data_IF_133936229251
#
_entry.id   IF_133936229251
#
_cell.length_a   1.000
_cell.length_b   1.000
_cell.length_c   1.000
_cell.angle_alpha   90.00
_cell.angle_beta   90.00
_cell.angle_gamma   90.00
#
_symmetry.space_group_name_H-M   'P 1'
#
loop_
_entity.id
_entity.type
_entity.pdbx_description
1 polymer ?
#
# COMPACT_ATOMS: atom_id res chain seq x y z
N UNK A 1 17.81 -26.87 0.18
CA UNK A 1 16.51 -26.00 1.04
C UNK A 1 16.10 -24.08 0.48
N UNK A 2 15.22 -23.61 -0.20
CA UNK A 2 15.34 -22.28 -0.68
C UNK A 2 14.74 -21.77 0.68
N UNK A 3 15.89 -21.11 1.58
CA UNK A 3 15.60 -20.56 2.42
C UNK A 3 14.51 -18.95 2.29
N UNK A 4 13.35 -19.29 2.88
CA UNK A 4 12.56 -17.97 2.99
C UNK A 4 12.99 -17.23 3.61
N UNK A 5 13.50 -16.13 2.39
CA UNK A 5 13.74 -14.80 3.21
C UNK A 5 12.95 -14.10 3.82
N UNK A 6 12.83 -14.25 5.47
CA UNK A 6 12.15 -13.19 6.24
C UNK A 6 12.56 -11.93 5.71
N UNK A 7 11.87 -11.58 4.75
CA UNK A 7 11.83 -9.90 4.83
C UNK A 7 12.09 -9.23 5.97
N UNK A 8 13.20 -8.93 6.25
CA UNK A 8 13.41 -7.98 8.02
C UNK A 8 12.88 -6.76 7.42
N UNK A 9 12.08 -6.47 8.18
CA UNK A 9 11.35 -5.01 8.47
C UNK A 9 12.80 -4.21 8.70
N UNK A 10 12.87 -3.31 7.84
CA UNK A 10 13.88 -2.02 8.25
C UNK A 10 13.57 -0.60 9.24
N UNK A 11 14.34 -0.54 9.88
CA UNK A 11 13.96 1.13 10.55
C UNK A 11 13.13 1.80 9.71
N UNK A 12 13.65 2.22 8.58
CA UNK A 12 12.92 2.98 7.77
C UNK A 12 11.79 2.91 7.25
N UNK A 13 11.51 1.23 7.48
CA UNK A 13 10.20 0.89 7.14
C UNK A 13 8.73 1.22 8.27
N UNK A 14 9.44 0.63 9.45
CA UNK A 14 8.64 1.43 10.75
C UNK A 14 8.75 2.72 10.63
N UNK A 15 9.54 3.51 9.99
CA UNK A 15 9.40 5.07 10.14
C UNK A 15 8.16 5.32 9.17
N UNK A 16 8.31 4.82 8.52
CA UNK A 16 7.13 5.06 6.85
C UNK A 16 5.79 4.37 7.45
N UNK A 17 5.92 3.20 8.50
CA UNK A 17 4.44 3.01 8.81
C UNK A 17 4.09 2.99 10.03
N UNK A 18 4.95 4.23 10.66
CA UNK A 18 4.08 5.00 11.99
C UNK A 18 3.22 6.18 11.45
N UNK A 19 3.52 6.87 10.02
CA UNK A 19 3.48 8.21 8.95
C UNK A 19 2.00 7.44 8.79
N UNK A 20 1.99 6.64 8.25
CA UNK A 20 0.66 6.32 7.94
C UNK A 20 -0.24 5.34 8.67
N UNK A 21 -0.13 5.16 9.57
CA UNK A 21 -0.97 4.87 10.68
C UNK A 21 -1.84 5.57 11.78
N UNK A 22 -0.81 7.11 11.46
CA UNK A 22 -1.47 8.08 12.25
C UNK A 22 -2.63 8.79 11.51
N UNK A 23 -2.16 8.00 10.28
CA UNK A 23 -3.47 9.00 9.08
C UNK A 23 -4.75 8.12 9.06
N UNK A 24 -4.63 6.63 9.62
CA UNK A 24 -5.32 6.16 9.51
C UNK A 24 -6.85 6.00 10.33
N UNK A 25 -7.97 5.70 9.83
CA UNK A 25 -9.18 6.47 11.38
C UNK A 25 -9.50 4.96 11.77
N UNK A 26 -10.51 5.15 12.72
CA UNK A 26 -11.23 4.08 13.34
C UNK A 26 -12.20 3.60 12.43
N UNK A 27 -12.71 2.47 11.90
CA UNK A 27 -13.65 1.97 11.03
C UNK A 27 -12.86 1.84 9.25
N UNK A 28 -11.73 2.48 9.34
CA UNK A 28 -11.16 2.28 8.22
C UNK A 28 -11.06 1.00 7.23
N UNK A 29 -11.53 0.95 6.02
CA UNK A 29 -11.26 -0.49 4.93
C UNK A 29 -9.89 -0.62 4.49
N UNK A 30 -9.12 -1.70 4.72
CA UNK A 30 -7.75 -1.54 4.25
C UNK A 30 -7.44 -2.43 2.90
N UNK A 31 -6.27 -1.86 2.01
CA UNK A 31 -5.62 -2.86 1.24
C UNK A 31 -4.45 -2.34 1.58
N UNK A 32 -3.71 -3.83 1.34
CA UNK A 32 -1.91 -3.77 1.98
C UNK A 32 -1.30 -4.83 0.52
N UNK A 33 -0.62 -4.02 -0.06
CA UNK A 33 0.18 -4.26 -0.98
C UNK A 33 1.27 -5.31 -0.63
N UNK A 34 2.06 -6.17 -1.07
CA UNK A 34 3.15 -7.10 -0.18
C UNK A 34 4.31 -6.43 -0.27
N UNK A 35 5.74 -6.79 0.70
CA UNK A 35 6.45 -6.11 0.69
C UNK A 35 7.00 -6.03 2.74
N UNK A 36 8.36 -5.82 3.00
CA UNK A 36 8.79 -5.51 3.86
C UNK A 36 7.88 -4.42 4.60
N UNK A 37 7.58 -3.41 4.14
CA UNK A 37 7.02 -1.73 4.34
C UNK A 37 5.54 -2.44 4.99
N UNK A 38 4.76 -2.93 3.62
CA UNK A 38 3.18 -3.09 4.11
C UNK A 38 2.87 -4.26 5.32
N UNK A 39 4.20 -5.00 5.39
CA UNK A 39 4.10 -5.92 6.83
C UNK A 39 4.25 -5.23 7.99
N UNK A 40 5.31 -3.87 8.03
CA UNK A 40 5.68 -3.17 8.58
C UNK A 40 4.18 -2.09 9.91
N UNK A 41 3.47 -2.12 8.46
CA UNK A 41 2.02 -1.05 8.56
C UNK A 41 1.27 -1.86 9.37
N UNK A 42 1.00 -3.15 8.84
CA UNK A 42 0.32 -3.97 9.52
C UNK A 42 0.72 -4.57 10.94
N UNK A 43 1.90 -4.78 11.05
CA UNK A 43 2.49 -5.25 12.37
C UNK A 43 1.98 -3.82 13.42
N UNK A 44 2.25 -2.46 13.17
CA UNK A 44 1.79 -1.33 13.90
C UNK A 44 0.51 -1.52 13.98
N UNK A 45 -0.32 -1.22 13.34
CA UNK A 45 -1.61 -1.37 13.46
C UNK A 45 -1.92 -2.20 14.45
N UNK A 46 -1.81 -3.76 14.26
CA UNK A 46 -2.02 -4.61 15.17
C UNK A 46 -1.80 -4.30 16.47
N UNK A 47 -0.61 -3.63 17.29
CA UNK A 47 -0.24 -3.32 18.29
C UNK A 47 -0.65 -1.48 18.31
N UNK A 48 -1.76 -0.59 17.36
CA UNK A 48 -2.02 0.68 17.42
C UNK A 48 -3.45 0.33 18.44
N UNK A 49 -4.49 1.51 19.09
CA UNK A 49 -5.46 1.48 19.21
C UNK A 49 -6.62 1.72 18.38
N UNK A 50 -6.03 1.27 17.17
CA UNK A 50 -7.24 1.33 15.81
C UNK A 50 -8.10 -0.12 16.30
N UNK A 51 -9.55 0.60 15.95
CA UNK A 51 -10.63 -0.47 15.78
C UNK A 51 -11.92 -0.31 14.91
N UNK A 52 -12.52 -1.49 14.88
CA UNK A 52 -13.81 -1.68 13.46
C UNK A 52 -13.12 -1.86 12.41
N UNK A 53 -11.75 -1.79 12.02
CA UNK A 53 -11.08 -1.70 10.75
C UNK A 53 -12.21 -2.82 9.59
N UNK A 54 -12.07 -2.51 8.65
CA UNK A 54 -12.43 -3.46 7.67
C UNK A 54 -11.07 -4.29 6.66
N UNK A 55 -12.09 -4.98 6.16
CA UNK A 55 -10.72 -5.45 4.95
C UNK A 55 -11.62 -5.62 3.50
N UNK A 56 -11.05 -4.97 2.65
CA UNK A 56 -11.19 -5.38 0.71
C UNK A 56 -10.10 -5.07 0.16
N UNK A 57 -9.21 -6.43 -0.16
CA UNK A 57 -8.46 -6.30 -0.82
C UNK A 57 -7.99 -7.63 -2.17
N UNK A 58 -7.07 -6.94 -2.99
CA UNK A 58 -6.46 -7.82 -4.22
C UNK A 58 -6.28 -9.59 -3.40
N UNK A 59 -5.25 -9.07 -2.48
CA UNK A 59 -4.25 -10.54 -2.14
C UNK A 59 -4.16 -10.07 -0.79
N UNK A 60 -4.63 -11.37 0.24
CA UNK A 60 -4.86 -11.37 1.65
C UNK A 60 -3.62 -11.84 2.12
N UNK A 61 -2.73 -11.28 2.85
CA UNK A 61 -1.63 -11.52 3.36
C UNK A 61 -1.44 -11.78 5.01
N UNK A 62 -0.21 -12.42 5.39
CA UNK A 62 -0.18 -12.64 7.07
C UNK A 62 -0.91 -11.17 7.56
N UNK A 63 -0.17 -10.05 7.55
CA UNK A 63 -0.17 -8.69 8.04
C UNK A 63 -1.82 -8.65 8.84
N UNK A 64 -3.07 -9.09 7.48
CA UNK A 64 -4.30 -9.25 7.80
C UNK A 64 -4.68 -10.09 9.01
N UNK A 65 -3.92 -11.13 8.99
CA UNK A 65 -4.37 -12.58 10.16
C UNK A 65 -3.72 -11.59 11.53
N UNK A 66 -2.41 -11.18 11.66
CA UNK A 66 -1.95 -10.30 12.67
C UNK A 66 -3.06 -9.20 13.26
N UNK A 67 -3.74 -8.34 12.68
CA UNK A 67 -4.06 -7.13 12.75
C UNK A 67 -5.86 -7.90 13.11
N UNK A 68 -6.18 -9.15 12.66
CA UNK A 68 -7.38 -9.81 12.92
C UNK A 68 -7.41 -10.48 14.02
N UNK A 69 -6.47 -11.25 14.82
CA UNK A 69 -6.03 -11.39 15.63
C UNK A 69 -5.70 -11.01 17.11
N UNK A 70 -5.58 -9.43 16.71
CA UNK A 70 -5.39 -8.42 17.91
C UNK A 70 -6.68 -7.67 18.31
N UNK A 71 -7.78 -8.15 17.26
CA UNK A 71 -9.34 -7.59 17.22
C UNK A 71 -9.75 -6.63 16.81
N UNK A 72 -8.61 -6.12 15.65
CA UNK A 72 -9.17 -4.78 15.29
C UNK A 72 -9.73 -4.50 13.86
N UNK A 73 -9.85 -5.95 13.03
CA UNK A 73 -10.97 -6.06 12.40
C UNK A 73 -12.11 -6.52 12.85
N UNK A 74 -13.19 -5.88 12.44
CA UNK A 74 -14.71 -6.87 12.28
C UNK A 74 -15.82 -6.23 11.22
N UNK A 75 -15.41 -5.16 10.45
CA UNK A 75 -15.81 -5.05 8.94
C UNK A 75 -16.86 -4.37 8.88
N UNK A 76 -17.20 -4.13 10.63
CA UNK A 76 -19.14 -3.01 10.90
C UNK A 76 -19.01 -2.07 10.29
N UNK A 77 -18.27 -1.01 9.79
CA UNK A 77 -18.23 0.21 9.41
C UNK A 77 -18.24 -0.24 7.74
N UNK A 78 -18.19 -1.21 7.52
CA UNK A 78 -17.60 -1.09 5.79
C UNK A 78 -19.09 -0.91 4.96
N UNK A 79 -19.49 -0.41 4.17
CA UNK A 79 -20.78 0.37 3.01
C UNK A 79 -21.21 -0.86 2.30
N UNK A 80 -20.36 -2.11 2.37
CA UNK A 80 -20.73 -3.10 1.29
C UNK A 80 -19.90 -4.26 1.85
N UNK A 81 -20.64 -5.20 1.99
CA UNK A 81 -19.80 -7.09 2.71
C UNK A 81 -19.71 -6.73 3.77
N UNK A 82 -20.88 -6.03 4.79
CA UNK A 82 -20.12 -5.65 6.33
C UNK A 82 -20.08 -7.28 6.89
N UNK A 83 -18.98 -6.43 8.20
CA UNK A 83 -18.49 -8.03 9.18
C UNK A 83 -17.63 -9.26 7.88
N UNK A 84 -17.28 -8.81 6.41
CA UNK A 84 -16.57 -9.71 6.02
C UNK A 84 -14.95 -9.15 5.92
N UNK A 85 -14.30 -9.87 5.80
CA UNK A 85 -12.61 -9.90 5.29
C UNK A 85 -13.16 -10.19 3.35
N UNK A 86 -12.79 -9.15 2.82
CA UNK A 86 -13.05 -9.45 1.01
C UNK A 86 -11.35 -9.47 0.33
N UNK A 87 -11.54 -10.67 -0.39
CA UNK A 87 -10.20 -10.74 -0.88
C UNK A 87 -10.50 -11.55 -2.07
N UNK A 88 -9.51 -11.47 -3.14
CA UNK A 88 -9.37 -12.23 -4.14
C UNK A 88 -8.33 -13.62 -4.46
N UNK A 89 -7.23 -13.55 -3.53
CA UNK A 89 -6.66 -14.25 -3.25
C UNK A 89 -5.80 -14.25 -2.67
N UNK A 90 -5.15 -15.42 -1.80
CA UNK A 90 -4.04 -15.55 -0.77
C UNK A 90 -2.67 -15.76 -0.75
N UNK A 91 -1.54 -14.76 -0.50
CA UNK A 91 -0.39 -15.02 -0.87
C UNK A 91 0.56 -14.84 1.09
N UNK A 92 0.85 -15.93 1.34
CA UNK A 92 1.23 -15.80 3.05
C UNK A 92 2.39 -16.96 3.34
N UNK A 93 1.94 -17.34 4.02
CA UNK A 93 2.83 -18.28 4.95
C UNK A 93 0.94 -18.90 5.12
N UNK A 94 1.88 -20.40 5.67
CA UNK A 94 0.95 -21.42 6.02
C UNK A 94 0.22 -20.98 7.38
N UNK A 95 0.40 -20.43 7.99
CA UNK A 95 -0.65 -19.28 9.28
C UNK A 95 -1.70 -19.03 8.88
N UNK A 96 -1.49 -18.08 7.47
CA UNK A 96 -2.63 -17.60 6.78
C UNK A 96 -3.58 -18.21 6.23
N UNK A 97 -3.14 -19.54 5.45
CA UNK A 97 -3.82 -20.34 4.78
C UNK A 97 -4.96 -21.00 6.02
N UNK A 98 -4.39 -21.17 7.36
CA UNK A 98 -5.04 -22.11 7.92
C UNK A 98 -6.11 -21.20 8.87
N UNK A 99 -5.33 -19.88 8.81
CA UNK A 99 -7.00 -18.93 9.14
C UNK A 99 -7.53 -18.62 7.99
N UNK A 100 -7.44 -18.71 6.56
CA UNK A 100 -8.61 -19.23 5.68
C UNK A 100 -9.23 -19.75 5.59
N UNK A 101 -8.98 -20.87 6.12
CA UNK A 101 -9.63 -22.42 6.21
C UNK A 101 -11.07 -22.55 6.90
N UNK A 102 -11.97 -22.37 6.27
CA UNK A 102 -13.34 -22.96 6.78
C UNK A 102 -13.48 -21.53 7.90
N UNK A 103 -13.08 -20.19 7.39
CA UNK A 103 -13.51 -18.88 8.32
C UNK A 103 -14.61 -18.15 8.08
N UNK A 104 -15.69 -17.83 8.74
CA UNK A 104 -16.62 -17.48 8.07
C UNK A 104 -16.78 -16.27 8.16
N UNK A 105 -15.76 -15.11 8.62
CA UNK A 105 -15.32 -13.73 8.73
C UNK A 105 -14.79 -13.49 7.50
N UNK A 106 -14.63 -14.34 6.42
CA UNK A 106 -14.16 -14.22 4.79
C UNK A 106 -14.79 -14.37 4.01
N UNK A 107 -14.44 -13.91 2.74
CA UNK A 107 -15.09 -13.61 1.35
C UNK A 107 -14.01 -13.60 0.19
N UNK A 108 -13.64 -14.50 0.04
CA UNK A 108 -13.71 -14.34 -1.56
C UNK A 108 -14.04 -14.33 -2.49
N UNK A 109 -13.94 -13.22 -3.29
CA UNK A 109 -14.52 -13.32 -4.58
C UNK A 109 -13.38 -13.09 -5.69
N UNK A 110 -14.24 -12.48 -7.16
CA UNK A 110 -13.63 -12.42 -7.98
C UNK A 110 -12.65 -11.23 -8.12
N UNK A 111 -11.34 -11.24 -8.64
CA UNK A 111 -10.54 -10.10 -9.13
C UNK A 111 -11.43 -9.00 -9.30
N UNK A 112 -12.12 -9.30 -10.55
CA UNK A 112 -13.01 -8.48 -11.51
C UNK A 112 -14.32 -7.82 -10.04
N UNK A 113 -14.35 -8.10 -8.92
CA UNK A 113 -15.23 -7.42 -7.98
C UNK A 113 -14.07 -6.47 -7.48
N UNK A 114 -13.51 -7.40 -6.55
CA UNK A 114 -12.31 -6.90 -5.32
C UNK A 114 -11.49 -5.35 -6.20
N UNK A 115 -11.24 -5.70 -7.15
CA UNK A 115 -10.64 -4.45 -7.90
C UNK A 115 -11.57 -3.63 -8.64
N UNK A 116 -12.63 -3.67 -8.71
CA UNK A 116 -13.66 -2.66 -9.64
C UNK A 116 -13.52 -1.83 -9.04
N UNK A 117 -13.14 -0.67 -8.96
CA UNK A 117 -13.04 1.05 -8.88
C UNK A 117 -14.18 0.99 -8.20
N UNK A 118 -15.43 0.55 -8.69
CA UNK A 118 -16.88 1.02 -7.67
C UNK A 118 -17.21 0.71 -6.80
N UNK A 119 -16.93 -1.00 -6.43
CA UNK A 119 -16.70 -1.20 -5.08
C UNK A 119 -15.62 -1.35 -4.51
N UNK A 120 -14.66 -0.65 -4.74
CA UNK A 120 -13.48 -0.05 -3.60
C UNK A 120 -13.98 1.66 -3.06
N UNK A 121 -14.48 2.08 -4.49
CA UNK A 121 -15.02 3.75 -4.17
C UNK A 121 -16.26 3.55 -3.11
N UNK A 122 -17.33 2.66 -2.98
CA UNK A 122 -18.06 2.41 -2.14
C UNK A 122 -17.38 2.71 -0.72
N UNK A 123 -16.68 2.38 -0.66
CA UNK A 123 -15.99 1.85 1.32
C UNK A 123 -15.61 3.33 1.51
N UNK A 124 -16.44 3.85 2.53
CA UNK A 124 -15.87 4.88 3.22
C UNK A 124 -14.54 4.96 4.06
N UNK A 125 -13.42 5.78 3.95
CA UNK A 125 -12.62 5.72 4.17
C UNK A 125 -11.41 4.65 3.99
N UNK A 126 -11.32 4.20 3.08
CA UNK A 126 -10.41 3.15 1.99
C UNK A 126 -9.18 3.62 2.00
N UNK A 127 -8.21 2.61 2.91
CA UNK A 127 -6.85 2.41 2.55
C UNK A 127 -6.04 2.08 2.10
N UNK A 128 -5.33 2.40 0.66
CA UNK A 128 -4.69 1.25 -0.12
C UNK A 128 -3.22 2.18 -0.16
N UNK A 129 -2.92 0.65 0.49
CA UNK A 129 -1.27 1.14 1.36
C UNK A 129 -0.10 0.15 0.11
N UNK A 130 0.56 0.83 -0.95
CA UNK A 130 1.54 0.20 -2.11
C UNK A 130 3.01 0.54 -2.10
N UNK A 131 3.81 -0.22 -2.34
CA UNK A 131 5.42 -0.02 -2.33
C UNK A 131 5.24 0.27 -3.72
N UNK A 132 6.61 1.23 -3.78
CA UNK A 132 7.01 1.60 -5.36
C UNK A 132 8.40 1.40 -5.72
N UNK A 133 8.77 1.46 -6.71
CA UNK A 133 10.13 1.15 -7.19
C UNK A 133 10.89 2.82 -7.10
N UNK A 134 10.38 3.64 -7.94
CA UNK A 134 11.22 4.90 -8.55
C UNK A 134 9.51 5.79 -8.69
N UNK A 135 9.74 7.53 -7.84
CA UNK A 135 9.00 8.11 -8.41
C UNK A 135 9.51 9.21 -8.56
N UNK A 136 8.94 10.27 -9.76
CA UNK A 136 9.43 11.25 -10.25
C UNK A 136 8.54 12.69 -9.46
N UNK A 137 9.37 13.15 -9.87
CA UNK A 137 9.07 14.86 -9.38
C UNK A 137 7.77 15.34 -9.50
N UNK A 138 7.31 14.85 -11.12
CA UNK A 138 5.77 14.86 -11.62
C UNK A 138 4.86 14.13 -10.74
N UNK A 139 5.33 12.90 -9.84
CA UNK A 139 4.26 11.99 -9.01
C UNK A 139 3.98 11.17 -9.82
N UNK A 140 4.71 10.68 -10.96
CA UNK A 140 4.67 9.43 -11.86
C UNK A 140 4.94 8.33 -10.75
N UNK A 141 4.73 7.23 -10.45
CA UNK A 141 4.95 6.09 -10.07
C UNK A 141 5.19 4.99 -10.61
N UNK A 142 6.30 4.17 -10.66
CA UNK A 142 6.86 2.92 -11.41
C UNK A 142 6.77 1.76 -10.12
N UNK A 143 6.22 0.86 -10.26
CA UNK A 143 6.37 0.00 -9.44
C UNK A 143 6.50 -1.38 -9.95
N UNK A 144 6.50 -1.79 -11.19
CA UNK A 144 6.87 -2.98 -11.33
C UNK A 144 7.85 -2.97 -12.33
N UNK A 145 9.26 -1.90 -12.69
CA UNK A 145 9.96 -1.76 -13.56
C UNK A 145 11.12 -0.73 -12.86
N UNK A 146 12.64 -1.66 -12.96
CA UNK A 146 13.71 0.02 -13.05
C UNK A 146 14.11 0.16 -14.55
N UNK A 147 13.99 1.20 -14.63
CA UNK A 147 14.13 1.15 -16.34
C UNK A 147 13.64 0.18 -17.27
N UNK A 148 14.63 -0.28 -18.19
CA UNK A 148 14.14 -1.57 -19.11
C UNK A 148 13.70 -2.99 -18.06
N UNK A 149 14.08 -2.73 -16.83
CA UNK A 149 14.54 -4.29 -16.02
C UNK A 149 12.80 -4.33 -15.29
N UNK A 150 11.72 -5.53 -16.03
CA UNK A 150 11.22 -5.64 -14.93
C UNK A 150 11.26 -6.70 -13.91
N UNK A 151 10.08 -6.30 -12.95
CA UNK A 151 10.70 -6.86 -11.66
C UNK A 151 9.40 -7.50 -11.15
N UNK A 152 7.85 -7.30 -11.59
CA UNK A 152 6.74 -8.15 -11.61
C UNK A 152 5.79 -7.23 -12.38
N UNK A 153 4.68 -7.60 -12.18
CA UNK A 153 3.63 -7.15 -13.35
C UNK A 153 2.62 -6.01 -12.58
N UNK A 154 2.00 -5.52 -13.28
CA UNK A 154 0.76 -4.58 -12.67
C UNK A 154 0.09 -4.63 -11.62
N UNK A 155 -0.47 -6.12 -11.46
CA UNK A 155 -1.61 -6.31 -10.48
C UNK A 155 -2.44 -5.29 -10.64
N UNK A 156 -2.87 -5.15 -9.55
CA UNK A 156 -4.28 -4.08 -9.12
C UNK A 156 -4.22 -3.20 -8.20
N UNK A 157 -2.77 -2.75 -8.42
CA UNK A 157 -2.69 -1.25 -7.99
C UNK A 157 -2.69 -0.42 -8.12
N UNK A 158 -3.32 0.00 -9.36
CA UNK A 158 -3.75 1.53 -9.74
C UNK A 158 -5.16 0.81 -9.55
N UNK A 159 -5.87 0.19 -9.95
CA UNK A 159 -7.44 0.02 -9.25
C UNK A 159 -7.36 0.51 -7.82
N UNK A 160 -6.85 -0.30 -6.84
CA UNK A 160 -6.98 0.35 -5.62
C UNK A 160 -6.38 2.01 -4.84
N UNK A 161 -5.60 2.23 -5.89
CA UNK A 161 -5.07 3.61 -5.89
C UNK A 161 -6.03 4.70 -6.52
N UNK A 162 -6.93 4.35 -7.58
CA UNK A 162 -7.99 5.01 -8.27
C UNK A 162 -9.30 4.93 -7.51
N UNK A 163 -9.73 3.77 -6.79
CA UNK A 163 -10.51 3.36 -5.41
C UNK A 163 -10.51 4.15 -4.30
N UNK A 164 -9.38 3.85 -4.00
CA UNK A 164 -8.95 4.79 -2.89
C UNK A 164 -8.98 6.67 -3.02
N UNK A 165 -8.78 7.05 -3.72
CA UNK A 165 -8.61 8.24 -4.44
C UNK A 165 -9.98 8.35 -4.53
N UNK A 166 -10.90 8.03 -5.03
CA UNK A 166 -12.48 8.09 -4.91
C UNK A 166 -13.44 8.23 -4.07
N UNK A 167 -12.90 7.19 -2.74
CA UNK A 167 -13.77 7.03 -1.64
C UNK A 167 -13.80 7.97 -0.74
N UNK A 168 -14.91 8.38 -0.05
CA UNK A 168 -15.15 9.68 0.63
C UNK A 168 -14.36 9.35 1.99
N UNK A 169 -13.24 10.10 2.30
CA UNK A 169 -12.61 10.20 2.89
C UNK A 169 -11.43 9.30 3.09
N UNK A 170 -11.35 8.60 1.64
CA UNK A 170 -9.76 7.51 1.29
C UNK A 170 -8.98 8.05 1.17
N UNK A 171 -7.89 7.78 1.52
CA UNK A 171 -6.07 7.78 0.79
C UNK A 171 -5.70 6.75 0.39
N UNK A 172 -4.58 6.70 -0.87
CA UNK A 172 -3.58 6.35 -1.19
C UNK A 172 -2.62 6.54 -0.84
N UNK A 173 -1.24 5.63 -0.22
CA UNK A 173 -0.57 5.60 -0.37
C UNK A 173 0.81 5.30 -0.69
N UNK A 174 1.54 5.64 -1.45
CA UNK A 174 2.68 4.77 -2.00
C UNK A 174 3.71 5.14 -2.07
N UNK A 175 4.82 4.43 -0.71
CA UNK A 175 5.56 4.23 -0.01
C UNK A 175 6.88 3.67 -0.69
N UNK A 176 7.72 4.13 -0.33
CA UNK A 176 9.49 3.71 -0.63
C UNK A 176 10.54 3.92 0.12
N UNK A 177 11.21 3.76 0.73
CA UNK A 177 12.57 4.12 1.07
C UNK A 177 13.02 5.23 0.18
N UNK A 178 13.01 6.22 0.65
CA UNK A 178 14.05 7.05 -0.18
C UNK A 178 15.23 7.15 -0.95
N UNK A 179 15.95 6.39 -0.31
CA UNK A 179 17.04 6.05 -1.51
C UNK A 179 17.26 4.29 -1.33
N UNK A 180 18.78 3.95 -1.91
CA UNK A 180 18.52 2.68 -1.95
C UNK A 180 19.98 2.22 -2.39
N UNK A 181 20.64 1.38 -2.02
CA UNK A 181 22.37 1.46 -2.43
C UNK A 181 22.69 0.31 -3.71
N UNK A 182 23.11 0.88 -4.68
CA UNK A 182 23.13 -0.24 -5.85
C UNK A 182 24.69 -1.54 -5.32
N UNK A 183 24.56 -2.14 -6.69
CA UNK A 183 25.46 -3.03 -6.74
C UNK A 183 26.83 -2.87 -5.97
N UNK A 184 27.33 -1.66 -6.90
CA UNK A 184 28.55 -0.92 -7.04
C UNK A 184 28.74 -0.35 -5.68
N UNK A 185 27.85 -0.47 -4.20
CA UNK A 185 28.09 0.70 -3.55
C UNK A 185 27.48 1.95 -3.19
N UNK A 186 26.88 2.70 -4.60
CA UNK A 186 26.74 3.88 -4.64
C UNK A 186 25.14 4.16 -4.34
N UNK A 187 25.00 5.15 -3.17
CA UNK A 187 23.55 5.75 -2.72
C UNK A 187 22.72 6.10 -3.87
N UNK A 188 21.77 6.02 -4.46
CA UNK A 188 21.36 6.46 -5.43
C UNK A 188 19.63 6.71 -4.50
N UNK A 189 18.94 8.38 -4.76
CA UNK A 189 17.42 8.64 -4.72
C UNK A 189 16.57 7.81 -5.08
N UNK A 190 15.53 7.38 -4.98
CA UNK A 190 13.89 6.67 -5.46
C UNK A 190 13.65 8.02 -6.07
N UNK A 191 13.27 8.82 -5.38
CA UNK A 191 12.61 10.08 -5.67
C UNK A 191 13.58 10.75 -6.73
N UNK A 192 13.14 10.96 -8.02
CA UNK A 192 13.49 11.48 -9.20
C UNK A 192 13.36 12.22 -10.32
N UNK A 193 14.20 13.16 -10.79
CA UNK A 193 13.70 14.28 -11.62
C UNK A 193 12.62 13.49 -12.53
N UNK A 194 13.15 13.15 -13.30
CA UNK A 194 12.03 11.62 -14.02
C UNK A 194 12.47 10.42 -13.60
N UNK A 195 11.26 9.55 -14.31
CA UNK A 195 11.68 8.25 -14.07
C UNK A 195 12.86 7.74 -14.76
N UNK A 196 13.46 6.97 -14.84
CA UNK A 196 14.41 5.93 -15.41
C UNK A 196 13.77 5.76 -16.68
N UNK A 197 14.42 5.91 -17.61
CA UNK A 197 14.14 5.68 -18.93
C UNK A 197 13.78 4.52 -19.20
N UNK A 198 13.20 4.04 -19.63
CA UNK A 198 12.12 2.81 -20.02
C UNK A 198 11.64 2.11 -18.88
N UNK A 199 11.12 3.25 -18.05
CA UNK A 199 10.29 2.35 -16.68
C UNK A 199 8.99 2.65 -17.43
N UNK A 200 8.17 1.61 -16.61
CA UNK A 200 6.76 1.38 -16.67
C UNK A 200 6.45 2.49 -15.56
N UNK A 201 5.15 3.12 -16.32
CA UNK A 201 4.51 4.25 -15.02
C UNK A 201 3.30 3.04 -14.62
N UNK A 202 3.30 2.59 -13.30
CA UNK A 202 2.38 1.78 -12.80
C UNK A 202 1.15 3.06 -12.49
N UNK A 203 1.35 4.44 -11.69
CA UNK A 203 0.43 4.71 -11.38
C UNK A 203 0.74 6.04 -12.03
N UNK A 204 -0.95 6.99 -13.36
CA UNK A 204 -0.22 7.97 -13.71
C UNK A 204 -0.16 9.03 -12.53
N UNK A 205 0.38 9.91 -12.62
CA UNK A 205 0.75 11.94 -11.89
C UNK A 205 -0.56 12.02 -11.47
N UNK A 206 -1.50 11.99 -12.29
CA UNK A 206 -3.18 12.21 -12.23
C UNK A 206 -3.89 11.78 -10.86
N UNK A 207 -3.21 10.11 -10.51
CA UNK A 207 -4.13 9.07 -9.64
C UNK A 207 -3.51 9.13 -8.37
N UNK A 208 -1.98 9.41 -8.47
CA UNK A 208 -0.90 9.69 -6.94
C UNK A 208 -1.79 10.83 -5.83
N UNK A 209 -1.89 10.05 -4.94
CA UNK A 209 -2.62 10.84 -3.59
C UNK A 209 -1.48 11.24 -2.93
N UNK A 210 -0.90 10.08 -1.77
CA UNK A 210 0.36 10.25 -0.83
C UNK A 210 1.26 9.21 -1.52
N UNK A 211 2.53 10.72 -1.09
CA UNK A 211 3.78 9.72 -0.96
C UNK A 211 4.58 9.38 0.31
N UNK A 212 4.72 8.54 0.61
CA UNK A 212 5.21 8.58 1.77
C UNK A 212 6.86 7.80 1.60
N UNK A 213 7.90 8.26 2.49
CA UNK A 213 9.18 7.96 3.03
C UNK A 213 9.39 7.92 4.71
N UNK A 214 11.02 7.36 4.90
CA UNK A 214 11.25 7.62 5.98
C UNK A 214 11.18 9.36 6.81
N UNK A 215 11.77 10.13 5.92
CA UNK A 215 11.47 10.98 5.74
C UNK A 215 10.14 12.63 6.25
N UNK A 216 9.10 11.98 5.54
CA UNK A 216 7.94 12.19 5.69
C UNK A 216 6.77 12.24 4.80
N UNK A 217 5.71 12.02 5.07
CA UNK A 217 4.29 12.13 3.83
C UNK A 217 3.94 13.26 3.49
N UNK A 218 3.69 13.30 2.08
CA UNK A 218 3.42 14.16 1.40
C UNK A 218 1.89 14.07 0.27
N UNK A 219 0.80 15.36 0.33
CA UNK A 219 -0.43 14.75 -0.10
C UNK A 219 -0.10 15.19 -1.90
N UNK A 220 -0.48 14.99 -2.39
CA UNK A 220 -0.30 15.65 -4.20
C UNK A 220 -1.65 15.47 -4.78
N UNK A 221 -2.84 15.36 -4.06
CA UNK A 221 -3.53 15.68 -5.01
C UNK A 221 -4.23 17.03 -4.75
N UNK A 222 -4.52 17.36 -6.15
CA UNK A 222 -5.45 18.60 -6.30
C UNK A 222 -3.35 20.06 -6.76
N UNK A 223 -2.38 19.58 -6.46
CA UNK A 223 -1.36 20.06 -6.82
C UNK A 223 -1.03 20.21 -8.33
N UNK A 224 -0.36 21.56 -8.45
CA UNK A 224 0.46 22.00 -9.77
C UNK A 224 1.48 21.15 -9.83
N UNK A 225 2.20 20.66 -11.20
CA UNK A 225 3.87 20.00 -11.27
C UNK A 225 4.38 20.75 -10.43
N UNK A 226 4.25 21.96 -10.51
CA UNK A 226 5.76 22.86 -9.52
C UNK A 226 5.68 22.11 -8.31
N UNK A 227 4.22 22.76 -7.41
CA UNK A 227 4.37 22.47 -6.03
C UNK A 227 4.19 20.72 -5.83
N UNK A 228 4.52 19.97 -6.65
CA UNK A 228 4.29 18.44 -6.73
C UNK A 228 5.67 18.62 -6.82
N UNK A 229 6.80 18.75 -7.09
CA UNK A 229 8.01 18.71 -7.48
C UNK A 229 8.69 19.35 -6.33
N UNK A 230 8.38 20.42 -5.48
CA UNK A 230 8.65 21.22 -4.54
C UNK A 230 8.49 20.52 -3.14
N UNK A 231 6.89 20.04 -2.88
CA UNK A 231 7.26 18.64 -1.78
C UNK A 231 7.92 17.60 -1.71
N UNK A 232 8.08 17.08 -2.92
CA UNK A 232 8.53 15.65 -3.20
C UNK A 232 10.15 16.36 -3.12
N UNK A 233 10.53 17.27 -3.43
CA UNK A 233 11.93 17.48 -3.05
C UNK A 233 12.34 18.12 -1.92
N UNK A 234 11.42 18.37 -1.27
CA UNK A 234 12.17 18.42 0.21
C UNK A 234 11.29 18.14 1.46
N UNK A 235 10.42 17.53 1.00
CA UNK A 235 9.91 16.71 2.41
C UNK A 235 9.19 15.52 1.72
N UNK A 236 9.10 14.63 1.29
CA UNK A 236 9.96 12.86 1.64
C UNK A 236 11.06 12.56 1.26
N UNK A 237 12.29 13.56 0.35
CA UNK A 237 13.68 13.48 -0.07
C UNK A 237 14.61 13.62 1.11
N UNK A 238 15.94 12.97 0.88
CA UNK A 238 16.89 12.98 1.68
C UNK A 238 17.21 14.15 1.87
#
# INVERSE_FOLDING_TARGET
SRRQRQMCIRDSDKAVAKLIVDEIPNGACLQLGIGGMPNAVGSLIAESDLKDLGVHTEMYVDAFVDIAKAGKINGSKKNIDRFRQTYGFGAGTKKMYDYLDENPELMSAPVSYTNDIRSISALDNFMSINNAVDIDLFGQISSESSGIKHISGAGGQLDFVLGAYLSNGGKSFICCSSTFTTKDGKMQSRIKPTLTQGSIVTDTRSNTHYVVTEYGIVNLKGLSAWERACLLYTSPSP
#
